data_IF_258414923244
#
_entry.id   IF_258414923244
#
_cell.length_a   1.000
_cell.length_b   1.000
_cell.length_c   1.000
_cell.angle_alpha   90.00
_cell.angle_beta   90.00
_cell.angle_gamma   90.00
#
_symmetry.space_group_name_H-M   'P 1'
#
loop_
_entity.id
_entity.type
_entity.pdbx_description
1 polymer ?
#
# COMPACT_ATOMS: atom_id res chain seq x y z
N UNK A 1 6.33 11.10 -87.16
CA UNK A 1 6.78 9.68 -86.49
C UNK A 1 7.05 10.31 -85.19
N UNK A 2 6.80 10.15 -83.77
CA UNK A 2 7.04 9.62 -83.04
C UNK A 2 6.09 9.68 -81.63
N UNK A 3 5.87 7.91 -81.61
CA UNK A 3 5.12 8.39 -80.45
C UNK A 3 5.21 7.77 -79.14
N UNK A 4 5.23 8.83 -78.09
CA UNK A 4 4.90 7.94 -76.85
C UNK A 4 5.67 7.70 -75.94
N UNK A 5 5.57 7.92 -74.22
CA UNK A 5 5.85 7.40 -73.33
C UNK A 5 5.10 9.15 -72.48
N UNK A 6 4.25 8.43 -72.24
CA UNK A 6 3.61 9.50 -71.05
C UNK A 6 2.39 7.91 -70.29
N UNK A 7 3.45 7.42 -69.63
CA UNK A 7 2.19 6.63 -68.23
C UNK A 7 3.61 6.18 -66.95
N UNK A 8 3.78 7.20 -66.16
CA UNK A 8 3.70 6.01 -64.93
C UNK A 8 4.76 6.65 -63.81
N UNK A 9 3.82 8.25 -63.57
CA UNK A 9 3.55 9.08 -62.31
C UNK A 9 3.21 8.79 -61.65
N UNK A 10 1.59 8.04 -61.74
CA UNK A 10 0.33 8.02 -60.53
C UNK A 10 0.50 7.27 -59.62
N UNK A 11 0.98 6.48 -59.27
CA UNK A 11 1.20 5.15 -58.70
C UNK A 11 2.21 5.20 -57.15
N UNK A 12 2.88 6.46 -57.10
CA UNK A 12 3.70 6.61 -55.51
C UNK A 12 2.38 6.94 -54.80
N UNK A 13 1.72 8.02 -54.90
CA UNK A 13 1.36 8.80 -53.73
C UNK A 13 -0.21 8.03 -52.92
N UNK A 14 -0.68 7.13 -53.29
CA UNK A 14 -1.62 5.99 -53.02
C UNK A 14 -1.25 5.69 -51.67
N UNK A 15 0.31 4.94 -52.08
CA UNK A 15 1.29 3.75 -51.35
C UNK A 15 1.87 4.79 -49.70
N UNK A 16 2.47 6.54 -49.94
CA UNK A 16 2.67 7.14 -49.23
C UNK A 16 1.58 7.00 -48.22
N UNK A 17 0.62 7.85 -48.72
CA UNK A 17 -1.23 8.55 -47.70
C UNK A 17 -1.55 6.95 -47.04
N UNK A 18 -1.14 5.97 -47.45
CA UNK A 18 -1.58 4.58 -46.50
C UNK A 18 -0.72 4.33 -45.36
N UNK A 19 0.83 4.62 -45.60
CA UNK A 19 1.82 4.95 -44.68
C UNK A 19 1.70 6.09 -43.88
N UNK A 20 1.38 7.06 -44.35
CA UNK A 20 1.42 8.40 -43.27
C UNK A 20 -0.29 8.10 -42.32
N UNK A 21 -0.93 7.57 -43.03
CA UNK A 21 -2.06 7.08 -41.90
C UNK A 21 -2.01 6.04 -41.14
N UNK A 22 -1.21 5.22 -41.22
CA UNK A 22 -1.15 3.91 -39.89
C UNK A 22 -0.40 4.45 -39.41
N UNK A 23 0.98 5.27 -39.51
CA UNK A 23 1.85 5.63 -38.52
C UNK A 23 1.11 6.82 -37.58
N UNK A 24 -0.13 7.52 -38.04
CA UNK A 24 -1.01 8.41 -37.25
C UNK A 24 -1.49 7.61 -36.44
N UNK A 25 -2.34 6.25 -36.79
CA UNK A 25 -2.59 5.82 -35.73
C UNK A 25 -2.16 5.12 -34.91
N UNK A 26 -0.51 4.74 -35.25
CA UNK A 26 0.41 4.36 -33.85
C UNK A 26 0.70 5.51 -33.31
N UNK A 27 0.65 6.38 -33.90
CA UNK A 27 1.25 7.86 -32.67
C UNK A 27 0.14 7.88 -31.57
N UNK A 28 -1.39 8.05 -32.46
CA UNK A 28 -2.64 8.33 -31.27
C UNK A 28 -2.66 7.48 -30.26
N UNK A 29 -2.33 5.98 -30.12
CA UNK A 29 -2.37 4.40 -29.51
C UNK A 29 -1.50 4.88 -28.88
N UNK A 30 -0.17 5.73 -28.55
CA UNK A 30 0.71 5.34 -27.60
C UNK A 30 0.14 6.41 -26.46
N UNK A 31 -0.34 7.21 -26.69
CA UNK A 31 -0.66 8.34 -25.60
C UNK A 31 -2.28 7.67 -24.52
N UNK A 32 -2.23 6.66 -25.14
CA UNK A 32 -3.37 5.74 -23.80
C UNK A 32 -2.74 4.77 -22.85
N UNK A 33 -1.07 5.27 -23.00
CA UNK A 33 -0.40 4.54 -21.75
C UNK A 33 -1.05 5.33 -20.53
N UNK A 34 -2.29 5.03 -20.20
CA UNK A 34 -2.75 5.50 -18.69
C UNK A 34 -1.89 5.21 -17.19
N UNK A 35 -1.48 6.09 -16.95
CA UNK A 35 -0.49 5.50 -15.70
C UNK A 35 -1.66 5.18 -14.79
N UNK A 36 -1.09 3.53 -15.13
CA UNK A 36 -1.52 2.91 -13.95
C UNK A 36 -0.88 3.81 -12.39
N UNK A 37 -1.51 4.25 -11.64
CA UNK A 37 -1.73 4.78 -10.36
C UNK A 37 -2.08 3.44 -9.75
N UNK A 38 -0.62 2.82 -9.33
CA UNK A 38 -0.80 1.78 -8.34
C UNK A 38 -1.23 2.49 -7.27
N UNK A 39 -2.27 2.50 -6.69
CA UNK A 39 -3.12 2.97 -5.68
C UNK A 39 -1.93 2.17 -4.12
N UNK A 40 -1.37 3.10 -3.51
CA UNK A 40 -0.52 2.53 -2.98
C UNK A 40 -1.74 2.52 -1.69
N UNK A 41 -2.00 1.58 -0.93
CA UNK A 41 -3.13 0.95 0.34
C UNK A 41 -1.96 1.82 1.38
N UNK A 42 -1.65 3.34 1.86
CA UNK A 42 -0.90 3.87 2.92
C UNK A 42 -1.73 4.58 3.91
N UNK A 43 -1.69 4.11 4.98
CA UNK A 43 -2.08 4.47 5.97
C UNK A 43 -1.37 5.49 6.79
N UNK A 44 -1.40 6.44 7.45
CA UNK A 44 -0.38 7.76 8.39
C UNK A 44 -1.13 8.06 9.55
N UNK A 45 -0.47 7.80 10.93
CA UNK A 45 -1.00 7.61 12.08
C UNK A 45 0.06 8.62 12.99
N UNK A 46 -0.30 9.18 13.53
CA UNK A 46 0.81 9.98 14.87
C UNK A 46 0.47 8.65 16.02
N UNK A 47 1.50 8.17 16.43
CA UNK A 47 1.12 7.61 17.72
C UNK A 47 2.46 7.91 18.80
N UNK A 48 1.42 8.50 19.81
CA UNK A 48 1.72 9.16 20.82
C UNK A 48 2.46 8.46 22.26
N UNK A 49 2.42 7.14 21.88
CA UNK A 49 3.55 6.31 22.57
C UNK A 49 4.26 4.93 22.08
N UNK A 50 5.08 5.19 22.93
CA UNK A 50 6.22 4.15 22.25
C UNK A 50 5.50 2.55 22.39
N UNK A 51 5.40 1.69 21.05
CA UNK A 51 4.70 0.45 20.82
C UNK A 51 5.77 -0.27 20.10
N UNK A 52 4.90 -1.64 20.27
CA UNK A 52 5.91 -2.92 19.97
C UNK A 52 5.34 -3.80 18.80
N UNK A 53 5.55 -3.93 17.83
CA UNK A 53 5.80 -4.54 16.57
C UNK A 53 6.57 -5.92 16.76
N UNK A 54 6.15 -6.77 16.51
CA UNK A 54 6.60 -8.32 16.66
C UNK A 54 7.80 -8.39 17.90
N UNK A 55 8.88 -8.32 17.59
CA UNK A 55 10.50 -8.34 18.88
C UNK A 55 10.82 -6.70 18.97
N UNK A 56 10.13 -5.54 18.18
CA UNK A 56 10.68 -4.42 17.91
C UNK A 56 10.08 -2.93 18.59
N UNK A 57 10.71 -2.47 19.38
CA UNK A 57 10.19 -1.62 20.27
C UNK A 57 10.38 -0.15 19.32
N UNK A 58 8.89 0.58 19.00
CA UNK A 58 9.36 1.81 18.05
C UNK A 58 9.12 2.70 18.84
N UNK A 59 9.32 4.20 18.84
CA UNK A 59 9.39 5.77 19.53
C UNK A 59 8.01 5.91 19.42
N UNK A 60 7.65 7.24 19.97
CA UNK A 60 6.32 7.99 19.65
C UNK A 60 6.32 9.14 18.70
N UNK A 61 5.50 9.07 17.76
CA UNK A 61 5.97 9.29 16.41
C UNK A 61 4.95 9.12 14.89
N UNK A 62 5.34 10.18 14.24
CA UNK A 62 4.35 9.88 12.64
C UNK A 62 4.80 8.64 12.11
N UNK A 63 4.00 7.40 11.88
CA UNK A 63 4.25 6.41 10.87
C UNK A 63 2.94 6.45 9.91
N UNK A 64 3.81 5.32 8.71
CA UNK A 64 3.61 5.51 7.65
C UNK A 64 2.87 3.19 7.91
N UNK A 65 1.68 3.37 7.06
CA UNK A 65 1.64 1.60 7.20
C UNK A 65 1.44 1.76 5.83
N UNK A 66 1.88 0.53 4.92
CA UNK A 66 1.10 0.12 3.96
C UNK A 66 1.36 -1.45 4.13
N UNK A 67 0.30 -2.37 3.60
CA UNK A 67 0.79 -3.67 3.01
C UNK A 67 1.57 -3.99 1.76
N UNK A 68 2.39 -4.80 1.70
CA UNK A 68 2.93 -5.34 0.58
C UNK A 68 2.46 -6.81 0.48
N UNK A 69 2.77 -7.54 -0.44
CA UNK A 69 2.44 -9.11 -1.02
C UNK A 69 2.86 -9.96 -0.26
N UNK A 70 1.88 -11.47 0.04
CA UNK A 70 2.33 -11.79 1.21
C UNK A 70 2.15 -11.80 2.66
N UNK A 71 1.24 -11.14 2.26
CA UNK A 71 0.61 -10.90 3.92
C UNK A 71 1.55 -10.10 5.13
N UNK A 72 2.13 -9.32 3.85
CA UNK A 72 3.06 -8.42 5.08
C UNK A 72 2.85 -6.97 5.34
N UNK A 73 2.63 -6.26 6.37
CA UNK A 73 2.66 -5.70 6.77
C UNK A 73 3.72 -4.59 7.20
N UNK A 74 4.26 -3.27 6.42
CA UNK A 74 5.60 -2.64 6.63
C UNK A 74 4.67 -1.11 7.27
N UNK A 75 5.90 -0.84 8.53
CA UNK A 75 5.70 -0.06 9.61
C UNK A 75 6.66 0.38 8.97
N UNK A 76 6.65 1.98 8.69
CA UNK A 76 7.48 3.43 8.58
C UNK A 76 7.68 4.25 9.30
N UNK A 77 8.56 4.69 10.17
CA UNK A 77 8.78 6.16 10.58
C UNK A 77 9.07 7.64 9.48
N UNK A 78 8.03 8.48 9.52
CA UNK A 78 8.14 9.59 8.52
C UNK A 78 9.91 9.97 8.28
N UNK A 79 10.23 9.64 9.32
CA UNK A 79 11.88 10.56 9.20
C UNK A 79 13.33 9.38 8.95
N UNK A 80 12.25 7.88 8.43
CA UNK A 80 12.80 6.80 8.01
C UNK A 80 13.81 6.57 8.87
N UNK A 81 13.71 6.46 9.94
CA UNK A 81 14.62 6.09 11.13
C UNK A 81 14.54 4.98 11.27
N UNK A 82 12.99 4.07 11.58
CA UNK A 82 12.59 2.86 11.87
C UNK A 82 11.68 2.20 10.95
N UNK A 83 11.99 1.34 10.35
CA UNK A 83 11.21 0.39 9.51
C UNK A 83 10.95 -1.02 9.86
N UNK A 84 9.97 -1.92 9.74
CA UNK A 84 9.23 -2.88 10.86
C UNK A 84 8.99 -3.68 9.63
N UNK A 85 8.87 -4.52 9.26
CA UNK A 85 7.81 -5.55 8.52
C UNK A 85 7.49 -6.74 9.31
N UNK A 86 5.86 -6.77 9.26
CA UNK A 86 5.54 -7.60 10.37
C UNK A 86 4.22 -8.44 9.21
N UNK A 87 4.30 -9.87 9.34
CA UNK A 87 3.51 -11.00 9.05
C UNK A 87 1.99 -10.01 9.73
N UNK A 88 1.12 -10.10 9.17
CA UNK A 88 -0.77 -10.49 9.08
C UNK A 88 -1.26 -11.02 8.59
N UNK A 89 -2.37 -11.71 9.52
CA UNK A 89 -3.56 -12.49 9.04
C UNK A 89 -4.68 -11.69 8.88
N UNK A 90 -5.93 -11.96 8.26
CA UNK A 90 -6.92 -11.17 7.50
C UNK A 90 -7.80 -11.55 8.74
N UNK A 91 -8.23 -10.27 9.51
CA UNK A 91 -9.39 -10.25 10.52
C UNK A 91 -10.77 -10.28 9.81
N UNK A 92 -11.57 -10.92 10.33
CA UNK A 92 -12.87 -10.83 10.45
C UNK A 92 -13.25 -10.00 10.69
N UNK A 93 -13.14 -9.86 12.14
CA UNK A 93 -13.47 -8.84 13.01
C UNK A 93 -14.34 -7.57 12.72
N UNK A 94 -15.76 -7.96 12.76
CA UNK A 94 -16.80 -6.89 12.79
C UNK A 94 -16.30 -5.72 11.58
N UNK A 95 -17.54 -5.14 11.04
CA UNK A 95 -17.62 -4.38 10.78
C UNK A 95 -17.72 -2.77 11.16
N UNK A 96 -16.21 -2.44 11.58
CA UNK A 96 -16.35 -1.10 12.07
C UNK A 96 -16.06 0.17 10.58
N UNK A 97 -16.59 0.89 10.41
CA UNK A 97 -16.39 1.98 9.49
C UNK A 97 -15.14 2.62 9.50
N UNK A 98 -15.46 3.20 10.82
CA UNK A 98 -14.11 3.99 11.24
C UNK A 98 -12.73 3.14 11.33
N UNK A 99 -11.80 4.31 10.19
CA UNK A 99 -10.03 3.93 10.63
C UNK A 99 -9.39 3.94 11.67
N UNK A 100 -8.99 2.85 12.45
CA UNK A 100 -7.96 3.12 13.54
C UNK A 100 -6.90 1.74 13.50
N UNK A 101 -5.77 1.89 14.25
CA UNK A 101 -5.37 1.43 15.09
C UNK A 101 -5.69 0.83 16.53
N UNK A 102 -5.57 -0.55 16.62
CA UNK A 102 -5.74 -1.05 17.72
C UNK A 102 -4.07 -1.82 18.82
N UNK A 103 -4.31 -1.59 19.71
CA UNK A 103 -2.82 -1.66 20.40
C UNK A 103 -3.41 -2.45 21.79
N UNK A 104 -3.17 -3.87 22.24
CA UNK A 104 -2.96 -4.32 23.12
C UNK A 104 -2.06 -3.61 24.01
N UNK A 105 -2.81 -3.19 25.60
CA UNK A 105 -1.61 -2.53 26.89
C UNK A 105 -1.87 -3.10 27.68
N UNK A 106 -0.36 -3.12 27.83
CA UNK A 106 -0.05 -4.64 29.42
C UNK A 106 1.05 -3.27 30.36
N UNK A 107 0.13 -2.89 31.06
CA UNK A 107 0.66 -1.66 31.97
C UNK A 107 1.40 -0.38 31.31
N UNK A 108 2.63 0.16 31.18
CA UNK A 108 3.47 0.75 30.03
C UNK A 108 3.51 0.12 28.59
N UNK A 109 3.23 -1.01 28.31
CA UNK A 109 3.33 -1.46 27.24
C UNK A 109 2.49 -1.73 26.46
N UNK A 110 2.89 -0.96 24.89
CA UNK A 110 1.54 -0.94 23.97
C UNK A 110 1.91 -1.96 22.70
N UNK A 111 1.20 -2.96 22.52
CA UNK A 111 1.66 -3.55 21.33
C UNK A 111 0.43 -3.08 20.14
N UNK A 112 0.83 -3.00 18.75
CA UNK A 112 0.14 -3.16 17.70
C UNK A 112 -0.34 -4.66 17.41
N UNK A 113 -1.81 -4.48 17.17
CA UNK A 113 -2.34 -5.93 17.05
C UNK A 113 -3.04 -5.78 16.05
N UNK A 114 -4.02 -4.48 15.77
CA UNK A 114 -5.10 -4.71 14.39
C UNK A 114 -4.51 -3.26 13.82
N UNK A 115 -4.42 -3.33 12.28
CA UNK A 115 -4.85 -2.13 11.75
C UNK A 115 -6.05 -2.35 10.81
N UNK A 116 -6.72 -1.35 11.19
CA UNK A 116 -8.22 -1.22 10.39
C UNK A 116 -8.26 0.07 9.53
N UNK A 117 -8.43 -0.12 8.12
CA UNK A 117 -8.73 1.12 7.39
C UNK A 117 -9.79 0.54 6.50
N UNK A 118 -11.09 0.57 6.45
CA UNK A 118 -11.86 -0.02 5.54
C UNK A 118 -11.75 0.51 4.46
N UNK A 119 -11.94 1.79 4.39
CA UNK A 119 -11.72 2.86 3.11
C UNK A 119 -10.50 2.22 1.55
N UNK A 120 -9.24 1.52 2.13
CA UNK A 120 -8.51 1.00 1.77
C UNK A 120 -8.31 -0.75 1.73
N UNK A 121 -9.17 -0.92 2.03
CA UNK A 121 -9.14 -2.31 2.41
C UNK A 121 -8.15 -3.32 3.02
N UNK A 122 -7.68 -2.17 4.01
CA UNK A 122 -6.73 -2.96 4.81
C UNK A 122 -6.97 -3.07 6.21
N UNK A 123 -7.64 -4.29 6.68
CA UNK A 123 -8.16 -4.76 7.62
C UNK A 123 -7.11 -6.57 7.91
N UNK A 124 -5.85 -6.11 8.84
CA UNK A 124 -5.16 -6.68 9.08
C UNK A 124 -5.10 -7.01 10.39
N UNK A 125 -4.50 -8.40 10.93
CA UNK A 125 -4.16 -8.83 12.68
C UNK A 125 -2.66 -9.31 12.26
N UNK A 126 -2.22 -8.40 13.70
CA UNK A 126 -0.79 -8.98 13.98
C UNK A 126 -0.75 -9.97 14.93
N UNK A 127 -0.19 -11.15 14.42
CA UNK A 127 -0.03 -12.23 15.92
C UNK A 127 0.52 -11.58 17.13
N UNK A 128 0.55 -12.42 18.24
CA UNK A 128 0.93 -11.82 19.61
C UNK A 128 2.57 -12.24 19.23
N UNK A 129 3.37 -11.35 19.62
CA UNK A 129 4.91 -11.70 19.81
C UNK A 129 5.81 -12.44 20.81
N UNK A 130 6.51 -12.75 20.75
CA UNK A 130 7.72 -12.89 21.82
C UNK A 130 7.17 -12.47 23.04
N UNK A 131 8.10 -10.90 22.84
CA UNK A 131 8.03 -10.07 23.72
C UNK A 131 6.82 -9.80 24.49
N UNK A 132 5.28 -9.65 23.68
CA UNK A 132 4.12 -9.76 24.31
C UNK A 132 3.56 -10.85 24.84
N UNK A 133 4.13 -12.15 24.79
CA UNK A 133 3.15 -13.17 25.59
C UNK A 133 4.20 -13.20 26.89
N UNK A 134 5.40 -12.74 27.08
CA UNK A 134 6.75 -12.91 28.12
C UNK A 134 5.86 -11.50 29.04
N UNK A 135 5.55 -10.42 28.50
CA UNK A 135 5.16 -9.13 29.34
C UNK A 135 3.46 -9.40 29.68
N UNK A 136 2.86 -10.34 29.13
CA UNK A 136 1.47 -10.44 29.46
C UNK A 136 2.27 -11.70 30.64
N UNK A 137 2.58 -12.98 30.06
CA UNK A 137 2.86 -13.67 31.69
C UNK A 137 3.65 -13.28 32.89
N UNK A 138 4.39 -12.11 32.97
CA UNK A 138 5.02 -11.46 33.91
C UNK A 138 4.17 -10.42 34.50
N UNK A 139 2.66 -10.06 34.08
CA UNK A 139 1.69 -9.03 34.42
C UNK A 139 -0.08 -9.65 33.93
N UNK A 140 0.11 -11.06 34.54
CA UNK A 140 -1.04 -11.97 34.11
C UNK A 140 -2.01 -11.28 35.26
N UNK A 141 -1.99 -10.80 36.14
CA UNK A 141 -2.64 -9.79 37.20
C UNK A 141 -3.20 -8.38 36.74
N UNK A 142 -2.60 -7.76 35.34
CA UNK A 142 -3.36 -6.58 34.57
C UNK A 142 -4.03 -7.78 33.69
N UNK A 143 -5.16 -7.88 33.17
CA UNK A 143 -5.64 -7.97 31.99
C UNK A 143 -5.23 -7.24 31.11
N UNK A 144 -5.53 -7.31 29.59
CA UNK A 144 -5.18 -6.64 28.40
C UNK A 144 -6.30 -5.89 28.77
N UNK A 145 -5.65 -4.20 27.94
CA UNK A 145 -6.82 -3.25 27.89
C UNK A 145 -6.16 -2.85 26.51
N UNK A 146 -7.22 -3.11 25.93
CA UNK A 146 -7.40 -2.12 24.23
C UNK A 146 -6.99 -1.05 24.50
N UNK A 147 -6.49 -0.45 23.55
CA UNK A 147 -6.44 1.45 22.97
C UNK A 147 -6.65 1.74 21.69
N UNK A 148 -7.81 2.23 21.45
CA UNK A 148 -8.16 2.51 20.52
C UNK A 148 -6.89 3.92 19.73
N UNK A 149 -6.80 3.67 18.59
CA UNK A 149 -6.04 5.09 17.81
C UNK A 149 -6.52 5.53 16.59
N UNK A 150 -7.27 7.00 16.50
CA UNK A 150 -8.04 7.21 15.01
C UNK A 150 -7.10 7.71 14.03
N UNK A 151 -7.37 6.73 12.92
CA UNK A 151 -6.67 7.05 11.70
C UNK A 151 -6.86 8.49 11.16
N UNK A 152 -5.99 9.26 10.57
CA UNK A 152 -6.45 10.46 9.79
C UNK A 152 -6.41 10.08 8.61
#
# INVERSE_FOLDING_TARGET
MVHGQLVSVLKGDSIMKRFAAIALVILAGACTAGTLQAQSHEVRANVPFDFAVGSKVLPAGRYTFFTEPNDTVVIRSTDYKATVLSRTEETSSGRSYASHLVFDRYGDHYFLREIRCPSIAMNVELPPSKLEKQVREQRAWLGPNTTLLALN
#
